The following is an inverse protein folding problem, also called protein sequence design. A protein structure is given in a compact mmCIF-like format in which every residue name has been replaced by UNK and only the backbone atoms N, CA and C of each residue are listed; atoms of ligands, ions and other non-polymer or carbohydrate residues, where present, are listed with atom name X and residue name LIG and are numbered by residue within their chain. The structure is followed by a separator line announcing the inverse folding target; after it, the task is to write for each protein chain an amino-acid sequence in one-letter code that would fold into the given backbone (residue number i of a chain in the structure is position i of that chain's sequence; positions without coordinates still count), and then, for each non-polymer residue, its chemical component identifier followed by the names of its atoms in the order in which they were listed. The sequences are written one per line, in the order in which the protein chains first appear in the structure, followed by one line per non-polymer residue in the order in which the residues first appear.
data_IF_654834766198
#
_entry.id   IF_654834766198
#
_cell.length_a   1.000
_cell.length_b   1.000
_cell.length_c   1.000
_cell.angle_alpha   90.00
_cell.angle_beta   90.00
_cell.angle_gamma   90.00
#
_symmetry.space_group_name_H-M   'P 1'
#
loop_
_entity.id
_entity.type
_entity.pdbx_description
1 polymer ?
#
# COMPACT_ATOMS: atom_id res chain seq x y z
N UNK A 1 -10.84 -7.92 -5.60
CA UNK A 1 -9.31 -8.91 -5.12
C UNK A 1 -8.52 -7.19 -4.60
N UNK A 2 -7.80 -6.76 -3.60
CA UNK A 2 -6.92 -5.64 -3.76
C UNK A 2 -5.54 -5.99 -3.95
N UNK A 3 -5.07 -4.98 -4.32
CA UNK A 3 -3.84 -4.84 -4.50
C UNK A 3 -3.14 -3.84 -3.45
N UNK A 4 -1.84 -4.17 -2.92
CA UNK A 4 -0.82 -3.50 -1.81
C UNK A 4 0.50 -2.79 -3.30
N UNK A 5 0.39 -1.26 -3.12
CA UNK A 5 1.03 -0.59 -4.11
C UNK A 5 2.16 -0.02 -3.43
N UNK A 6 3.39 -0.03 -3.66
CA UNK A 6 4.43 0.59 -2.99
C UNK A 6 5.41 1.14 -4.01
N UNK A 7 5.58 2.42 -3.14
CA UNK A 7 6.56 3.16 -4.19
C UNK A 7 7.88 3.08 -4.13
N UNK A 8 8.47 2.52 -5.32
CA UNK A 8 9.91 2.13 -4.94
C UNK A 8 11.24 3.47 -5.39
N UNK A 9 10.89 4.45 -6.21
CA UNK A 9 11.47 5.45 -6.71
C UNK A 9 11.08 6.86 -6.27
N UNK A 10 12.44 7.58 -5.57
CA UNK A 10 11.81 8.90 -5.33
C UNK A 10 11.20 10.00 -6.14
N UNK A 11 11.20 10.76 -5.41
CA UNK A 11 10.32 12.02 -6.21
C UNK A 11 11.10 12.98 -7.04
N UNK A 12 12.50 12.67 -7.17
CA UNK A 12 13.60 14.05 -8.38
C UNK A 12 13.24 13.33 -9.60
N UNK A 13 13.27 14.12 -10.45
CA UNK A 13 13.12 14.07 -11.83
C UNK A 13 12.21 13.33 -12.67
N UNK A 14 10.84 13.17 -11.79
CA UNK A 14 9.59 12.58 -12.09
C UNK A 14 8.80 13.22 -13.38
N UNK A 15 8.35 13.28 -14.36
CA UNK A 15 7.42 13.61 -15.03
C UNK A 15 6.11 14.14 -14.87
N UNK A 16 5.70 15.13 -14.93
CA UNK A 16 4.24 15.92 -14.21
C UNK A 16 3.05 15.11 -14.25
N UNK A 17 2.77 14.17 -15.18
CA UNK A 17 1.84 13.08 -15.61
C UNK A 17 2.08 12.03 -14.40
N UNK A 18 2.89 11.45 -15.07
CA UNK A 18 3.06 10.21 -13.30
C UNK A 18 3.28 11.03 -11.98
N UNK A 19 4.01 12.21 -11.97
CA UNK A 19 3.92 12.90 -10.39
C UNK A 19 2.40 13.01 -10.23
N UNK A 20 1.14 13.51 -10.64
CA UNK A 20 0.52 13.77 -10.51
C UNK A 20 -0.36 12.43 -10.36
N UNK A 21 -0.60 10.90 -11.30
CA UNK A 21 -0.78 9.85 -11.13
C UNK A 21 -0.93 9.67 -9.53
N UNK A 22 0.74 9.94 -9.39
CA UNK A 22 1.24 9.20 -7.87
C UNK A 22 0.62 10.07 -6.82
N UNK A 23 0.44 10.95 -6.68
CA UNK A 23 -0.46 12.01 -5.82
C UNK A 23 -1.95 11.16 -5.72
N UNK A 24 -2.61 11.04 -6.80
CA UNK A 24 -3.81 10.80 -6.90
C UNK A 24 -3.79 9.10 -6.56
N UNK A 25 -2.82 8.35 -6.13
CA UNK A 25 -2.94 7.41 -5.57
C UNK A 25 -2.16 7.56 -4.19
N UNK A 26 -1.84 8.82 -3.50
CA UNK A 26 -1.37 9.17 -2.37
C UNK A 26 0.04 8.33 -1.96
N UNK A 27 0.62 8.43 -2.87
CA UNK A 27 1.93 7.52 -3.35
C UNK A 27 2.99 9.00 -3.47
N UNK A 28 3.10 9.60 -1.88
CA UNK A 28 3.98 11.19 -2.33
C UNK A 28 5.26 11.02 -2.37
N UNK A 29 5.89 10.05 -1.41
CA UNK A 29 7.19 9.38 -1.28
C UNK A 29 7.47 8.19 -1.28
N UNK A 30 8.59 7.64 -1.28
CA UNK A 30 9.42 6.46 -1.75
C UNK A 30 8.86 5.60 -0.40
N UNK A 31 9.26 4.53 -0.59
CA UNK A 31 8.53 3.58 0.84
C UNK A 31 7.46 3.72 1.00
N UNK A 32 6.76 4.78 0.55
CA UNK A 32 4.72 4.68 0.90
C UNK A 32 4.05 4.01 0.33
N UNK A 33 3.18 2.75 1.43
CA UNK A 33 2.09 2.01 0.44
C UNK A 33 0.55 1.99 0.81
N UNK A 34 -0.25 1.75 -0.13
CA UNK A 34 -1.89 2.14 -0.10
C UNK A 34 -2.45 0.88 -0.60
N UNK A 35 -3.69 0.52 -0.15
CA UNK A 35 -4.30 -0.29 -0.52
C UNK A 35 -5.22 0.32 -1.60
N UNK A 36 -5.37 -0.75 -2.57
CA UNK A 36 -6.16 -0.46 -3.97
C UNK A 36 -7.09 -1.28 -4.18
N UNK A 37 -8.27 -1.15 -4.52
CA UNK A 37 -9.26 -2.60 -4.96
C UNK A 37 -9.23 -2.41 -6.38
N UNK A 38 -8.78 -3.54 -6.89
CA UNK A 38 -8.85 -3.80 -8.26
C UNK A 38 -10.11 -3.15 -9.37
N UNK A 39 -9.75 -2.24 -9.96
CA UNK A 39 -10.81 -2.06 -10.87
C UNK A 39 -9.95 -1.30 -12.60
N UNK A 40 -10.73 -1.35 -13.85
CA UNK A 40 -9.93 -0.68 -14.56
C UNK A 40 -9.35 0.23 -14.38
N UNK A 41 -9.91 1.27 -14.12
CA UNK A 41 -9.40 2.33 -13.36
C UNK A 41 -8.21 2.36 -12.81
N UNK A 42 -8.28 1.98 -11.94
CA UNK A 42 -6.88 1.29 -11.05
C UNK A 42 -5.65 1.06 -11.90
N UNK A 43 -6.15 -0.09 -12.43
CA UNK A 43 -5.42 -0.91 -12.94
C UNK A 43 -4.73 0.02 -14.41
N UNK A 44 -5.37 1.26 -14.96
CA UNK A 44 -4.82 2.15 -16.03
C UNK A 44 -3.64 3.47 -15.35
N UNK A 45 -4.55 3.76 -14.20
CA UNK A 45 -3.51 4.29 -13.09
C UNK A 45 -1.97 3.61 -12.90
N UNK A 46 -2.05 2.38 -12.21
CA UNK A 46 -0.95 1.50 -12.15
C UNK A 46 -0.26 1.49 -13.41
N UNK A 47 -0.99 1.52 -14.73
CA UNK A 47 0.77 0.98 -15.84
C UNK A 47 0.80 2.47 -15.64
N UNK A 48 0.28 3.52 -15.89
CA UNK A 48 0.85 4.97 -16.30
C UNK A 48 1.91 4.96 -15.41
N UNK A 49 2.36 4.42 -14.10
CA UNK A 49 3.26 4.87 -12.95
C UNK A 49 4.26 3.67 -12.95
N UNK A 50 3.76 2.66 -13.43
CA UNK A 50 4.70 1.64 -13.38
C UNK A 50 6.54 1.18 -13.08
N UNK A 51 6.94 2.40 -13.60
CA UNK A 51 8.42 2.76 -13.53
C UNK A 51 8.33 3.17 -12.25
N UNK A 52 7.91 4.02 -11.27
CA UNK A 52 8.30 3.93 -10.09
C UNK A 52 7.39 3.50 -8.98
N UNK A 53 6.40 2.33 -9.21
CA UNK A 53 6.19 1.52 -7.94
C UNK A 53 6.13 -0.08 -8.61
N UNK A 54 5.71 -0.80 -7.36
CA UNK A 54 5.51 -2.42 -7.53
C UNK A 54 4.07 -2.14 -6.95
N UNK A 55 3.30 -3.27 -7.29
CA UNK A 55 2.25 -4.02 -6.55
C UNK A 55 1.90 -5.67 -7.00
N UNK A 56 0.71 -6.07 -6.00
CA UNK A 56 0.54 -7.66 -5.88
C UNK A 56 -0.85 -7.71 -5.37
N UNK A 57 -1.47 -8.37 -5.44
CA UNK A 57 -2.31 -8.90 -4.32
C UNK A 57 -1.66 -9.58 -3.21
N UNK A 58 -2.33 -9.03 -1.67
CA UNK A 58 -2.23 -9.13 -0.75
C UNK A 58 -3.24 -10.26 -0.40
N UNK A 59 -3.04 -11.09 0.99
CA UNK A 59 -3.73 -11.94 2.11
C UNK A 59 -4.31 -10.67 3.07
N UNK A 60 -5.58 -11.94 3.83
CA UNK A 60 -5.74 -10.68 4.94
C UNK A 60 -5.28 -10.89 6.47
N UNK A 61 -4.07 -11.59 6.31
CA UNK A 61 -3.23 -12.12 6.82
C UNK A 61 -1.77 -10.53 7.27
N UNK A 62 -1.90 -10.10 6.03
CA UNK A 62 -0.32 -9.26 5.71
C UNK A 62 -1.07 -8.03 5.53
N UNK A 63 -2.51 -7.78 5.47
CA UNK A 63 -3.29 -6.69 5.74
C UNK A 63 -3.36 -6.75 7.36
N UNK A 64 -3.65 -7.67 7.99
CA UNK A 64 -3.73 -7.81 9.37
C UNK A 64 -2.44 -6.66 10.19
N UNK A 65 -1.01 -7.35 9.61
CA UNK A 65 0.45 -7.14 10.10
C UNK A 65 0.39 -5.66 9.73
N UNK A 66 0.15 -5.52 8.73
CA UNK A 66 0.07 -3.94 8.05
C UNK A 66 -0.55 -3.10 8.80
N UNK A 67 -1.93 -2.99 9.13
CA UNK A 67 -2.68 -2.67 10.25
C UNK A 67 -2.27 -2.23 11.37
N UNK A 68 -1.57 -3.34 11.98
CA UNK A 68 -1.39 -3.52 13.42
C UNK A 68 -0.11 -2.63 13.25
N UNK A 69 0.90 -2.79 12.38
CA UNK A 69 2.46 -2.17 12.75
C UNK A 69 2.42 -0.98 11.82
N UNK A 70 1.80 -0.52 11.15
CA UNK A 70 1.64 0.92 10.30
C UNK A 70 0.57 1.64 9.99
N UNK A 71 -0.66 1.27 11.05
CA UNK A 71 -1.78 1.87 10.59
C UNK A 71 -2.02 3.23 11.61
N UNK A 72 -1.88 4.29 10.95
CA UNK A 72 -1.85 5.07 11.42
C UNK A 72 -3.57 5.96 11.38
N UNK A 73 -4.11 6.76 12.04
CA UNK A 73 -5.38 7.36 12.15
C UNK A 73 -4.83 8.87 11.84
N UNK A 74 -5.66 9.69 11.30
CA UNK A 74 -5.61 11.54 11.33
C UNK A 74 -5.50 12.06 12.71
N UNK A 75 -4.26 12.78 12.37
CA UNK A 75 -3.63 13.10 12.95
C UNK A 75 -2.40 12.65 13.90
N UNK A 76 -1.52 11.64 12.87
CA UNK A 76 -0.54 10.84 12.87
C UNK A 76 -0.83 9.72 14.43
N UNK A 77 -1.81 9.76 14.95
CA UNK A 77 -1.65 8.45 16.48
C UNK A 77 -1.71 7.29 15.40
N UNK A 78 -1.03 6.24 16.12
CA UNK A 78 -1.20 4.94 15.71
C UNK A 78 -2.51 4.11 15.80
N UNK A 79 -3.31 3.24 15.09
CA UNK A 79 -4.42 3.03 15.15
C UNK A 79 -4.22 1.31 15.98
N UNK A 80 -5.41 1.53 16.79
CA UNK A 80 -5.41 0.71 18.11
C UNK A 80 -6.86 -0.02 17.98
N UNK A 81 -6.82 -1.11 18.48
CA UNK A 81 -8.03 -2.24 18.52
C UNK A 81 -8.84 -0.96 19.70
N UNK A 82 -8.75 -0.65 20.80
CA UNK A 82 -9.59 0.41 21.18
C UNK A 82 -10.60 1.08 20.55
N UNK A 83 -9.52 2.04 19.26
CA UNK A 83 -10.38 2.59 18.30
C UNK A 83 -11.03 1.92 17.43
N UNK A 84 -10.67 1.21 17.30
CA UNK A 84 -11.18 0.26 15.97
C UNK A 84 -12.84 0.06 16.71
N UNK A 85 -12.88 -0.62 17.92
CA UNK A 85 -14.16 -0.68 18.50
C UNK A 85 -14.57 0.48 18.64
N UNK A 86 -14.27 1.94 19.17
CA UNK A 86 -14.99 3.29 19.61
C UNK A 86 -15.57 3.59 17.81
N UNK A 87 -14.61 3.35 17.08
CA UNK A 87 -15.13 4.18 15.58
C UNK A 87 -15.77 3.45 14.73
N UNK A 88 -15.83 1.62 14.41
CA UNK A 88 -16.58 0.90 13.89
C UNK A 88 -16.88 -0.11 14.57
N UNK A 89 -17.73 -0.86 13.69
CA UNK A 89 -18.24 -2.08 14.22
C UNK A 89 -17.38 -2.96 14.56
N UNK A 90 -16.67 -3.28 14.20
CA UNK A 90 -15.15 -4.25 14.63
C UNK A 90 -14.79 -4.04 15.54
N UNK A 91 -14.32 -5.05 15.94
CA UNK A 91 -13.13 -5.28 17.58
C UNK A 91 -11.88 -5.43 17.12
N UNK A 92 -11.29 -5.92 16.47
CA UNK A 92 -9.82 -6.70 16.19
C UNK A 92 -9.37 -5.77 14.90
N UNK A 93 -7.83 -6.29 14.81
CA UNK A 93 -7.20 -5.73 13.59
C UNK A 93 -8.06 -6.99 12.43
N UNK A 94 -8.07 -8.18 12.75
CA UNK A 94 -8.42 -9.21 11.86
C UNK A 94 -9.59 -8.63 11.52
N UNK A 95 -10.30 -8.59 12.51
CA UNK A 95 -12.11 -8.17 11.35
C UNK A 95 -11.94 -7.03 10.25
N UNK A 96 -11.28 -6.30 10.81
CA UNK A 96 -10.78 -4.92 9.93
C UNK A 96 -10.26 -4.75 8.63
N UNK A 97 -9.25 -5.74 8.21
CA UNK A 97 -8.93 -6.49 7.35
C UNK A 97 -9.36 -6.92 6.78
N UNK A 98 -10.25 -7.84 7.57
CA UNK A 98 -11.30 -8.74 6.26
C UNK A 98 -12.62 -7.81 5.48
N UNK A 99 -12.80 -6.77 6.21
CA UNK A 99 -14.01 -5.60 6.05
C UNK A 99 -13.39 -5.01 4.66
N UNK A 100 -11.49 -4.53 4.86
CA UNK A 100 -11.20 -3.59 3.51
C UNK A 100 -10.65 -4.92 2.50
N UNK A 101 -10.54 -5.46 2.67
CA UNK A 101 -10.17 -6.54 1.61
C UNK A 101 -11.47 -6.92 0.88
N UNK A 102 -12.64 -6.85 1.54
CA UNK A 102 -14.20 -7.13 1.03
C UNK A 102 -14.25 -5.97 0.29
N UNK A 103 -13.83 -4.25 0.81
CA UNK A 103 -14.52 -3.58 0.50
C UNK A 103 -15.64 -3.03 1.11
N UNK A 104 -15.71 -3.80 2.08
CA UNK A 104 -17.27 -3.29 2.73
C UNK A 104 -16.74 -2.22 4.12
N UNK A 105 -15.49 -1.39 4.36
CA UNK A 105 -14.89 -0.27 4.82
C UNK A 105 -14.15 0.51 4.41
N UNK A 106 -13.89 1.47 4.34
CA UNK A 106 -12.66 2.30 3.41
C UNK A 106 -12.44 3.11 4.57
N UNK A 107 -11.24 3.36 4.57
CA UNK A 107 -10.13 4.10 5.44
C UNK A 107 -11.12 5.47 6.15
N UNK A 108 -11.43 5.99 5.10
CA UNK A 108 -12.44 7.31 5.32
C UNK A 108 -13.03 6.95 5.99
N UNK A 109 -14.09 5.99 6.60
CA UNK A 109 -14.94 6.06 6.82
C UNK A 109 -14.99 6.26 8.66
N UNK A 110 -13.13 6.02 9.02
CA UNK A 110 -13.34 5.75 10.28
C UNK A 110 -11.69 6.56 10.52
N UNK A 111 -11.40 7.59 10.41
CA UNK A 111 -10.55 8.73 9.88
C UNK A 111 -8.85 7.87 10.15
N UNK A 112 -9.12 6.76 8.98
CA UNK A 112 -7.76 6.64 9.18
C UNK A 112 -6.50 6.62 7.93
N UNK A 113 -5.40 7.24 8.15
CA UNK A 113 -4.61 7.52 7.26
C UNK A 113 -4.70 6.41 5.93
N UNK A 114 -5.16 6.79 4.55
CA UNK A 114 -4.78 5.83 3.57
C UNK A 114 -3.64 5.01 3.29
N UNK A 115 -2.55 6.15 3.65
CA UNK A 115 -1.29 5.32 3.19
C UNK A 115 -0.74 4.73 4.64
N UNK A 116 -0.06 3.55 4.36
CA UNK A 116 1.34 3.20 5.32
C UNK A 116 2.50 3.49 4.75
N UNK A 117 3.75 3.82 6.06
CA UNK A 117 4.34 4.66 5.73
C UNK A 117 5.55 3.31 6.53
N UNK A 118 6.22 2.92 5.26
CA UNK A 118 6.66 1.41 5.53
C UNK A 118 8.19 2.29 5.46
N UNK A 119 9.10 0.75 6.43
CA UNK A 119 10.99 1.16 6.70
C UNK A 119 11.38 1.00 4.50
N UNK A 120 12.53 1.02 4.52
CA UNK A 120 13.17 0.51 3.11
C UNK A 120 13.17 -0.66 3.62
N UNK A 121 13.52 -1.82 2.78
CA UNK A 121 13.02 -3.16 2.95
C UNK A 121 14.32 -3.67 3.55
N UNK A 122 14.35 -4.68 4.13
CA UNK A 122 15.84 -5.13 4.93
C UNK A 122 16.57 -5.95 3.30
N UNK A 123 17.56 -5.83 2.91
CA UNK A 123 18.52 -6.02 2.00
C UNK A 123 18.22 -5.25 0.73
N UNK A 124 17.45 -4.44 0.88
CA UNK A 124 17.35 -3.56 -0.07
C UNK A 124 16.11 -3.78 -1.10
N UNK A 125 15.99 -2.75 -2.33
CA UNK A 125 15.27 -3.84 -3.23
C UNK A 125 15.93 -4.30 -4.48
N UNK A 126 15.83 -4.70 -5.37
CA UNK A 126 16.60 -5.31 -6.61
C UNK A 126 16.65 -4.00 -7.31
N UNK A 127 17.18 -4.35 -8.75
CA UNK A 127 17.12 -3.38 -9.32
C UNK A 127 15.92 -2.17 -9.46
N UNK A 128 15.81 -1.01 -9.15
CA UNK A 128 15.22 0.37 -9.14
C UNK A 128 14.73 0.51 -10.21
N UNK A 129 15.69 0.12 -11.62
CA UNK A 129 15.29 0.92 -13.03
C UNK A 129 14.71 -0.44 -14.00
N UNK A 130 14.49 -1.49 -13.29
CA UNK A 130 14.03 -2.38 -13.80
C UNK A 130 12.78 -3.08 -13.50
N UNK A 131 12.20 -3.76 -14.10
CA UNK A 131 10.73 -4.28 -13.90
C UNK A 131 10.87 -5.76 -13.07
N UNK A 132 10.32 -6.46 -12.56
CA UNK A 132 10.00 -7.60 -11.86
C UNK A 132 10.87 -9.21 -12.85
N UNK A 133 9.86 -9.01 -13.99
CA UNK A 133 10.77 -9.95 -15.16
C UNK A 133 12.24 -9.77 -15.68
N UNK A 134 12.30 -8.59 -15.06
CA UNK A 134 13.72 -8.33 -15.61
C UNK A 134 14.96 -8.35 -14.80
N UNK A 135 14.40 -9.09 -13.39
CA UNK A 135 15.49 -9.22 -11.69
C UNK A 135 15.14 -8.02 -11.58
N UNK A 136 14.48 -6.83 -11.63
CA UNK A 136 13.82 -5.89 -10.55
C UNK A 136 13.14 -5.79 -9.76
N UNK A 137 12.74 -4.83 -9.33
CA UNK A 137 11.60 -4.54 -8.26
C UNK A 137 10.45 -3.61 -9.03
N UNK A 138 10.63 -3.43 -9.97
CA UNK A 138 9.44 -2.78 -10.76
C UNK A 138 8.09 -3.50 -11.06
N UNK A 139 6.91 -2.51 -11.12
CA UNK A 139 5.51 -3.50 -11.94
C UNK A 139 4.85 -4.43 -10.71
N UNK A 140 3.66 -5.46 -11.66
CA UNK A 140 3.30 -5.98 -10.80
C UNK A 140 4.07 -6.87 -10.92
N UNK A 141 3.97 -7.33 -9.03
CA UNK A 141 4.62 -8.95 -8.83
C UNK A 141 3.71 -10.23 -7.84
N UNK A 142 2.68 -9.90 -8.66
CA UNK A 142 1.57 -10.80 -7.74
C UNK A 142 1.61 -11.22 -6.45
N UNK A 143 1.80 -12.16 -6.23
CA UNK A 143 1.59 -12.28 -4.53
C UNK A 143 3.18 -12.13 -3.85
N UNK A 144 4.18 -12.34 -4.57
CA UNK A 144 5.54 -11.72 -4.32
C UNK A 144 6.04 -10.69 -3.47
N UNK A 145 4.80 -9.92 -3.78
CA UNK A 145 4.67 -8.09 -3.06
C UNK A 145 4.26 -8.90 -1.13
N UNK A 146 3.99 -10.09 -0.78
CA UNK A 146 4.02 -10.00 0.19
C UNK A 146 5.58 -10.31 1.30
N UNK A 147 6.31 -11.29 0.59
CA UNK A 147 7.51 -11.32 0.69
C UNK A 147 8.52 -9.52 1.31
N UNK A 148 7.72 -9.08 -0.62
CA UNK A 148 8.14 -7.63 -0.08
C UNK A 148 7.85 -6.73 1.07
N UNK A 149 6.50 -6.75 1.50
CA UNK A 149 6.22 -5.85 2.36
C UNK A 149 6.84 -6.67 3.88
N UNK A 150 6.45 -8.01 3.75
CA UNK A 150 7.49 -7.98 5.35
C UNK A 150 8.83 -7.57 5.98
N UNK A 151 9.55 -7.39 4.56
CA UNK A 151 10.81 -7.05 4.89
C UNK A 151 10.56 -5.41 5.25
N UNK A 152 9.47 -4.71 4.92
CA UNK A 152 9.62 -3.26 5.06
C UNK A 152 8.56 -3.27 5.95
N UNK A 153 8.28 -3.90 7.23
CA UNK A 153 7.82 -3.79 8.29
C UNK A 153 8.49 -2.83 9.24
#
# INVERSE_FOLDING_TARGET
MMYLVIRVRGTTGVIRKIADTLDMLNLTRINHAVLIEENPSMDGMLQKAKDYITWGEVDSETVTKLLEKRGKVVGGKKLTEEYIKENTKYSSFEELAEALMNSEIKPKDFDMKPVFRLHPPKKGYEGIRLSVNEGGSLGYRGEKIIDLVKRMF
#
